data_IF_282426435113
#
_entry.id   IF_282426435113
#
_cell.length_a   1.000
_cell.length_b   1.000
_cell.length_c   1.000
_cell.angle_alpha   90.00
_cell.angle_beta   90.00
_cell.angle_gamma   90.00
#
_symmetry.space_group_name_H-M   'P 1'
#
loop_
_entity.id
_entity.type
_entity.pdbx_description
1 polymer ?
#
# COMPACT_ATOMS: atom_id res chain seq x y z
N UNK A 1 8.07 -29.44 -30.25
CA UNK A 1 7.40 -28.02 -29.61
C UNK A 1 6.26 -28.09 -29.07
N UNK A 2 6.25 -28.21 -27.69
CA UNK A 2 4.92 -27.06 -27.09
C UNK A 2 4.67 -25.74 -27.80
N UNK A 3 4.10 -25.82 -28.39
CA UNK A 3 3.22 -24.42 -29.14
C UNK A 3 2.72 -23.28 -27.45
N UNK A 4 4.10 -23.03 -27.04
CA UNK A 4 3.66 -21.91 -25.88
C UNK A 4 2.26 -20.62 -25.88
N UNK A 5 1.47 -21.14 -25.37
CA UNK A 5 0.53 -20.10 -25.54
C UNK A 5 1.39 -18.25 -25.41
N UNK A 6 0.95 -18.34 -26.65
CA UNK A 6 1.24 -16.64 -27.24
C UNK A 6 0.39 -15.66 -25.63
N UNK A 7 -0.68 -15.65 -25.29
CA UNK A 7 -1.85 -14.99 -24.53
C UNK A 7 -1.22 -14.97 -23.25
N UNK A 8 -0.39 -15.58 -22.29
CA UNK A 8 -0.01 -14.93 -20.95
C UNK A 8 1.45 -13.79 -21.87
N UNK A 9 1.93 -14.41 -22.32
CA UNK A 9 3.01 -13.13 -23.05
C UNK A 9 2.47 -12.25 -23.66
N UNK A 10 1.38 -11.82 -24.49
CA UNK A 10 0.66 -10.41 -24.53
C UNK A 10 0.28 -10.25 -23.45
N UNK A 11 -0.38 -10.50 -22.51
CA UNK A 11 -0.99 -10.13 -21.37
C UNK A 11 0.13 -9.11 -20.43
N UNK A 12 1.10 -9.86 -20.58
CA UNK A 12 2.05 -9.57 -19.40
C UNK A 12 2.71 -7.99 -20.25
N UNK A 13 3.03 -8.28 -21.44
CA UNK A 13 3.58 -6.95 -22.37
C UNK A 13 2.65 -6.06 -22.60
N UNK A 14 1.15 -6.45 -22.44
CA UNK A 14 0.18 -5.10 -22.04
C UNK A 14 0.20 -4.87 -21.04
N UNK A 15 0.12 -5.23 -19.87
CA UNK A 15 0.22 -4.73 -18.54
C UNK A 15 1.31 -4.06 -18.00
N UNK A 16 2.79 -4.25 -18.55
CA UNK A 16 4.21 -3.71 -18.37
C UNK A 16 4.02 -2.91 -19.29
N UNK A 17 3.81 -2.92 -20.87
CA UNK A 17 3.84 -1.65 -21.25
C UNK A 17 2.83 -0.63 -21.01
N UNK A 18 1.17 -0.38 -21.00
CA UNK A 18 0.67 0.46 -20.50
C UNK A 18 0.94 0.97 -19.11
N UNK A 19 1.69 -0.11 -18.05
CA UNK A 19 2.02 0.42 -16.58
C UNK A 19 3.33 1.41 -16.92
N UNK A 20 4.10 0.90 -18.07
CA UNK A 20 5.19 2.13 -18.29
C UNK A 20 4.86 3.38 -19.24
N UNK A 21 4.42 3.01 -20.00
CA UNK A 21 3.71 4.13 -20.61
C UNK A 21 2.99 5.53 -19.99
N UNK A 22 1.78 4.61 -19.46
CA UNK A 22 1.15 5.53 -18.12
C UNK A 22 2.12 6.19 -17.29
N UNK A 23 2.91 5.25 -16.40
CA UNK A 23 3.32 5.87 -15.19
C UNK A 23 4.73 7.41 -16.01
N UNK A 24 5.49 6.66 -17.40
CA UNK A 24 6.87 8.19 -17.14
C UNK A 24 5.68 9.09 -18.14
N UNK A 25 4.33 9.07 -18.85
CA UNK A 25 4.13 10.03 -19.20
C UNK A 25 2.95 11.01 -18.02
N UNK A 26 2.80 10.12 -17.44
CA UNK A 26 2.24 10.95 -16.02
C UNK A 26 3.00 11.59 -15.22
N UNK A 27 4.26 11.42 -14.82
CA UNK A 27 5.38 11.79 -14.32
C UNK A 27 6.49 12.48 -15.34
N UNK A 28 5.82 13.09 -16.64
CA UNK A 28 6.57 13.69 -17.51
C UNK A 28 5.26 15.27 -16.91
N UNK A 29 4.29 15.08 -17.17
CA UNK A 29 3.14 15.72 -17.52
C UNK A 29 3.40 16.56 -15.92
N UNK A 30 3.53 15.65 -14.67
CA UNK A 30 3.16 16.87 -13.51
C UNK A 30 5.08 17.17 -13.27
N UNK A 31 6.15 16.74 -13.29
CA UNK A 31 7.07 17.46 -13.83
C UNK A 31 7.04 18.89 -14.55
N UNK A 32 6.43 18.93 -15.65
CA UNK A 32 6.15 20.10 -16.17
C UNK A 32 5.14 21.05 -15.58
N UNK A 33 4.22 20.54 -15.16
CA UNK A 33 3.58 21.21 -14.12
C UNK A 33 4.20 21.79 -12.66
N UNK A 34 4.93 21.14 -12.06
CA UNK A 34 5.87 21.94 -11.13
C UNK A 34 6.62 22.79 -11.66
N UNK A 35 7.10 22.40 -13.07
CA UNK A 35 8.53 23.61 -13.40
C UNK A 35 7.57 25.37 -13.36
N UNK A 36 5.80 24.74 -13.85
CA UNK A 36 5.24 26.22 -14.01
C UNK A 36 4.78 26.53 -12.76
N UNK A 37 4.73 25.57 -11.76
CA UNK A 37 4.27 26.23 -10.69
C UNK A 37 5.62 27.13 -9.69
N UNK A 38 6.62 26.87 -9.97
CA UNK A 38 8.08 27.34 -9.49
C UNK A 38 8.34 28.44 -10.33
N UNK A 39 7.73 28.87 -11.98
CA UNK A 39 7.99 30.27 -12.23
C UNK A 39 6.52 30.99 -12.40
N UNK A 40 5.08 30.77 -11.31
CA UNK A 40 4.12 31.76 -11.40
C UNK A 40 4.02 31.76 -9.92
N UNK A 41 5.19 31.33 -9.14
CA UNK A 41 4.77 31.91 -7.73
C UNK A 41 3.76 30.73 -6.75
N UNK A 42 3.49 29.22 -7.19
CA UNK A 42 2.53 28.76 -6.85
C UNK A 42 2.98 28.28 -5.41
N UNK A 43 2.06 28.05 -4.54
CA UNK A 43 2.10 27.77 -3.47
C UNK A 43 3.29 26.35 -3.10
N UNK A 44 4.33 26.71 -2.54
CA UNK A 44 5.73 25.78 -2.31
C UNK A 44 5.29 24.18 -1.95
N UNK A 45 4.26 24.21 -0.99
CA UNK A 45 3.74 22.89 -0.91
C UNK A 45 2.88 22.36 -1.88
N UNK A 46 2.03 22.95 -2.93
CA UNK A 46 1.10 22.18 -3.75
C UNK A 46 2.94 21.45 -4.94
N UNK A 47 3.87 22.30 -4.94
CA UNK A 47 4.16 22.22 -5.87
C UNK A 47 5.58 21.12 -5.75
N UNK A 48 5.29 20.81 -3.85
CA UNK A 48 5.94 19.49 -3.85
C UNK A 48 5.64 18.63 -3.75
N UNK A 49 4.18 18.48 -3.57
CA UNK A 49 3.22 17.42 -3.72
C UNK A 49 3.39 16.83 -4.89
N UNK A 50 3.30 17.61 -5.74
CA UNK A 50 3.19 17.36 -7.56
C UNK A 50 4.66 16.88 -7.92
N UNK A 51 5.63 17.67 -7.35
CA UNK A 51 6.75 16.51 -8.02
C UNK A 51 6.93 15.30 -7.04
N UNK A 52 6.57 15.20 -5.74
CA UNK A 52 6.98 13.67 -5.35
C UNK A 52 5.82 13.13 -6.16
N UNK A 53 4.82 13.14 -6.33
CA UNK A 53 3.75 12.69 -7.09
C UNK A 53 4.13 12.44 -8.46
N UNK A 54 4.87 13.07 -9.49
CA UNK A 54 5.76 12.87 -10.42
C UNK A 54 7.20 11.94 -10.13
N UNK A 55 7.70 11.99 -9.46
CA UNK A 55 8.89 10.48 -8.90
C UNK A 55 8.01 9.69 -9.01
N UNK A 56 6.99 9.37 -8.13
CA UNK A 56 6.24 8.37 -7.80
C UNK A 56 5.96 7.81 -9.11
N UNK A 57 5.05 7.97 -10.25
CA UNK A 57 4.64 7.88 -11.09
C UNK A 57 5.95 7.44 -12.41
N UNK A 58 6.85 7.68 -11.94
CA UNK A 58 8.52 8.12 -12.99
C UNK A 58 8.60 6.50 -12.36
N UNK A 59 8.83 6.06 -11.15
CA UNK A 59 9.29 5.13 -10.13
C UNK A 59 8.08 3.90 -10.84
N UNK A 60 7.23 4.08 -10.70
CA UNK A 60 5.89 3.25 -10.89
C UNK A 60 6.10 2.50 -12.29
N UNK A 61 6.23 2.97 -13.20
CA UNK A 61 6.47 3.03 -14.18
C UNK A 61 7.46 2.72 -15.07
N UNK A 62 8.36 2.53 -14.01
CA UNK A 62 10.18 1.82 -14.19
C UNK A 62 9.99 0.79 -13.72
N UNK A 63 9.04 0.17 -12.39
CA UNK A 63 8.96 -0.68 -11.69
C UNK A 63 8.17 -1.82 -13.23
N UNK A 64 7.16 -0.95 -14.07
CA UNK A 64 6.41 -2.31 -14.83
C UNK A 64 7.25 -2.79 -16.38
N UNK A 65 8.36 -1.99 -16.46
CA UNK A 65 9.36 -1.91 -17.44
C UNK A 65 9.95 -3.57 -17.42
N UNK A 66 10.51 -4.26 -17.00
CA UNK A 66 11.05 -5.59 -16.45
C UNK A 66 9.64 -6.31 -17.50
N UNK A 67 8.37 -6.21 -16.88
CA UNK A 67 7.26 -7.06 -17.33
C UNK A 67 6.78 -7.02 -18.80
N UNK A 68 7.10 -5.39 -19.38
CA UNK A 68 7.21 -5.08 -20.68
C UNK A 68 8.07 -6.11 -21.89
N UNK A 69 9.83 -6.18 -21.31
CA UNK A 69 10.53 -6.08 -21.30
C UNK A 69 10.65 -7.67 -21.62
N UNK A 70 10.15 -8.47 -20.27
CA UNK A 70 9.98 -10.08 -20.31
C UNK A 70 8.91 -10.10 -21.33
N UNK A 71 7.94 -9.45 -21.62
CA UNK A 71 7.05 -10.17 -22.70
C UNK A 71 7.18 -10.38 -23.85
N UNK A 72 8.31 -9.04 -24.14
CA UNK A 72 8.66 -9.01 -25.73
C UNK A 72 9.84 -10.12 -26.06
N UNK A 73 10.55 -10.42 -24.86
CA UNK A 73 11.82 -11.31 -25.27
C UNK A 73 10.85 -12.87 -25.16
N UNK A 74 9.76 -12.92 -24.64
CA UNK A 74 8.47 -14.49 -24.94
C UNK A 74 8.30 -14.30 -26.09
N UNK A 75 7.91 -13.27 -26.54
CA UNK A 75 7.00 -13.12 -27.97
C UNK A 75 8.28 -13.79 -29.13
N UNK A 76 9.23 -13.40 -28.77
CA UNK A 76 10.71 -13.44 -29.78
C UNK A 76 11.12 -14.55 -29.62
N UNK A 77 10.98 -15.29 -28.83
CA UNK A 77 11.33 -17.42 -28.28
C UNK A 77 12.80 -17.38 -27.47
N UNK A 78 13.41 -15.63 -27.31
CA UNK A 78 14.00 -15.38 -26.42
C UNK A 78 14.23 -16.78 -25.38
N UNK A 79 15.86 -16.73 -24.66
CA UNK A 79 16.06 -17.58 -23.37
C UNK A 79 15.67 -16.16 -22.10
N UNK A 80 15.10 -17.04 -20.92
CA UNK A 80 14.51 -16.11 -20.03
C UNK A 80 16.08 -15.56 -19.20
N UNK A 81 16.02 -14.50 -18.48
CA UNK A 81 17.20 -14.90 -17.06
C UNK A 81 16.19 -15.68 -15.65
N UNK A 82 17.19 -16.25 -15.26
CA UNK A 82 16.94 -16.82 -13.92
C UNK A 82 16.65 -16.06 -12.90
N UNK A 83 15.81 -16.23 -11.70
CA UNK A 83 15.25 -15.36 -11.27
C UNK A 83 15.69 -15.70 -9.99
N UNK A 84 16.90 -14.93 -9.03
CA UNK A 84 17.63 -15.63 -7.69
C UNK A 84 17.15 -14.77 -6.65
N UNK A 85 16.03 -15.33 -6.42
CA UNK A 85 15.60 -14.26 -4.31
C UNK A 85 16.51 -13.94 -3.71
N UNK A 86 17.44 -14.69 -3.24
CA UNK A 86 18.87 -14.64 -2.58
C UNK A 86 19.90 -13.49 -2.99
N UNK A 87 19.96 -13.10 -4.19
CA UNK A 87 20.17 -11.86 -5.01
C UNK A 87 19.83 -10.94 -4.48
N UNK A 88 18.46 -10.62 -4.60
CA UNK A 88 18.26 -9.35 -3.99
C UNK A 88 17.79 -8.93 -2.67
N UNK A 89 17.55 -10.31 -1.91
CA UNK A 89 17.81 -10.10 -0.43
C UNK A 89 18.88 -9.29 0.04
N UNK A 90 20.31 -9.44 -0.75
CA UNK A 90 21.29 -9.45 -0.52
C UNK A 90 21.31 -7.69 -0.88
N UNK A 91 21.16 -7.20 -2.23
CA UNK A 91 21.19 -6.18 -2.79
C UNK A 91 20.25 -5.17 -1.51
N UNK A 92 19.13 -5.64 -1.14
CA UNK A 92 18.37 -5.07 -0.13
C UNK A 92 19.14 -4.61 0.58
N UNK A 93 19.71 -5.93 1.32
CA UNK A 93 20.71 -5.80 2.68
C UNK A 93 21.76 -4.38 2.54
N UNK A 94 22.33 -4.68 0.94
CA UNK A 94 23.23 -3.07 0.76
C UNK A 94 22.58 -1.76 1.20
N UNK A 95 21.40 -2.06 0.45
CA UNK A 95 20.62 -0.49 0.28
C UNK A 95 19.87 0.31 1.76
N UNK A 96 20.46 -0.41 2.90
CA UNK A 96 19.89 0.04 3.88
C UNK A 96 20.72 1.25 4.57
N UNK A 97 22.17 1.20 4.15
CA UNK A 97 22.41 2.41 4.05
C UNK A 97 22.73 3.42 3.40
N UNK A 98 21.60 3.37 1.98
CA UNK A 98 21.67 4.37 1.25
C UNK A 98 19.89 4.63 1.76
N UNK A 99 19.11 4.20 2.27
CA UNK A 99 17.97 4.48 3.19
C UNK A 99 17.76 5.32 4.43
N UNK A 100 19.37 4.75 5.21
CA UNK A 100 19.73 6.08 6.12
C UNK A 100 19.79 7.36 5.64
N UNK A 101 20.76 7.33 4.74
CA UNK A 101 21.02 8.41 4.14
C UNK A 101 20.15 9.25 3.77
N UNK A 102 19.00 8.58 2.89
CA UNK A 102 17.81 9.27 2.25
C UNK A 102 16.98 10.20 3.46
N UNK A 103 16.90 9.00 4.68
CA UNK A 103 15.99 9.58 5.99
C UNK A 103 16.65 10.92 6.30
N UNK A 104 18.08 10.87 6.59
CA UNK A 104 18.82 11.46 7.60
C UNK A 104 19.00 13.03 6.33
N UNK A 105 19.13 13.01 5.14
CA UNK A 105 18.65 14.10 4.13
C UNK A 105 17.15 14.43 4.17
N UNK A 106 16.06 13.99 4.49
CA UNK A 106 15.07 14.51 4.20
C UNK A 106 14.78 15.37 5.78
N UNK A 107 15.39 14.51 6.94
CA UNK A 107 15.10 15.51 8.21
C UNK A 107 16.25 16.58 7.95
N UNK A 108 17.45 16.86 7.78
CA UNK A 108 17.85 18.14 7.07
C UNK A 108 16.85 18.79 6.41
N UNK A 109 16.48 18.00 5.46
CA UNK A 109 15.98 19.19 4.53
C UNK A 109 14.75 19.59 5.33
N UNK A 110 13.92 19.03 5.19
CA UNK A 110 12.47 19.88 5.96
C UNK A 110 12.87 20.57 7.23
N UNK A 111 14.04 20.74 8.22
CA UNK A 111 14.70 21.71 9.14
C UNK A 111 14.93 23.56 8.40
N UNK A 112 15.25 23.37 7.40
CA UNK A 112 15.89 24.71 6.50
C UNK A 112 14.82 25.43 6.37
N UNK A 113 15.01 26.61 5.89
CA UNK A 113 13.68 27.01 5.85
C UNK A 113 13.24 27.57 4.37
N UNK A 114 14.74 27.07 2.97
CA UNK A 114 14.38 26.96 2.21
C UNK A 114 13.54 26.28 1.81
N UNK A 115 13.38 26.16 0.25
CA UNK A 115 12.32 25.46 -0.49
C UNK A 115 12.95 24.06 -0.32
N UNK A 116 12.15 23.07 0.10
CA UNK A 116 12.71 21.78 0.18
C UNK A 116 12.53 20.80 -0.49
N UNK A 117 12.45 21.11 -1.55
CA UNK A 117 11.86 20.68 -3.37
C UNK A 117 12.56 19.95 -3.33
N UNK A 118 14.61 19.50 -3.35
CA UNK A 118 15.71 18.99 -3.76
C UNK A 118 14.89 17.75 -2.84
N UNK A 119 14.78 17.30 -1.67
CA UNK A 119 13.69 16.37 -0.88
C UNK A 119 13.21 15.63 -1.41
N UNK A 120 12.54 15.90 -2.70
CA UNK A 120 11.20 15.00 -3.27
C UNK A 120 11.44 13.62 -3.86
N UNK A 121 12.79 13.94 -4.20
CA UNK A 121 13.57 12.67 -5.10
C UNK A 121 13.75 11.51 -3.85
N UNK A 122 13.89 11.65 -2.55
CA UNK A 122 14.41 10.74 -1.73
C UNK A 122 13.39 10.19 -1.22
N UNK A 123 12.15 10.71 -1.25
CA UNK A 123 11.05 10.25 -0.94
C UNK A 123 10.35 8.74 -1.34
N UNK A 124 10.98 8.35 -2.50
CA UNK A 124 10.90 7.23 -3.33
C UNK A 124 12.00 6.07 -2.74
N UNK A 125 13.25 6.47 -2.49
CA UNK A 125 13.94 5.56 -2.29
C UNK A 125 13.14 5.39 -0.11
N UNK A 126 13.11 6.18 0.43
CA UNK A 126 12.72 6.40 1.59
C UNK A 126 11.54 5.45 1.79
N UNK A 127 10.55 4.90 1.17
CA UNK A 127 9.87 4.10 1.02
C UNK A 127 9.47 2.67 0.80
N UNK A 128 10.56 2.72 -0.79
CA UNK A 128 10.31 1.75 -1.56
C UNK A 128 12.06 0.81 -1.47
N UNK A 129 12.88 0.73 -0.61
CA UNK A 129 13.87 0.45 0.10
C UNK A 129 13.31 -0.82 1.32
N UNK A 130 13.10 -0.26 2.46
CA UNK A 130 12.46 -1.45 3.71
C UNK A 130 11.73 -1.98 2.57
N UNK A 131 10.41 -1.61 2.22
CA UNK A 131 9.45 -2.35 1.20
C UNK A 131 10.46 -3.52 1.03
N UNK A 132 11.08 -3.18 -0.59
CA UNK A 132 11.98 -4.19 -0.90
C UNK A 132 13.06 -5.41 0.12
N UNK A 133 13.54 -4.64 1.48
CA UNK A 133 13.89 -5.49 2.31
C UNK A 133 12.94 -6.63 2.57
N UNK A 134 11.65 -5.71 3.33
CA UNK A 134 10.81 -6.73 3.83
C UNK A 134 9.95 -8.11 3.11
N UNK A 135 10.05 -7.32 1.78
CA UNK A 135 9.21 -8.38 0.35
C UNK A 135 10.20 -9.63 0.77
N UNK A 136 11.74 -9.22 0.15
CA UNK A 136 12.82 -10.19 0.14
C UNK A 136 13.20 -10.72 1.17
N UNK A 137 13.34 -10.37 2.68
CA UNK A 137 13.12 -11.13 3.59
C UNK A 137 12.14 -12.17 3.68
N UNK A 138 11.17 -11.85 3.17
CA UNK A 138 9.67 -12.53 3.57
C UNK A 138 9.28 -14.08 2.17
N UNK A 139 10.26 -13.72 1.32
CA UNK A 139 10.91 -14.40 -0.09
C UNK A 139 11.65 -15.53 0.24
N UNK A 140 13.07 -15.36 1.08
CA UNK A 140 13.83 -15.83 1.11
C UNK A 140 13.63 -17.12 0.76
N UNK A 141 14.82 -17.90 0.36
CA UNK A 141 14.82 -19.48 -0.35
C UNK A 141 13.82 -20.15 -0.51
N UNK A 142 12.56 -19.60 -1.09
CA UNK A 142 11.41 -19.82 -1.56
C UNK A 142 11.43 -20.09 -3.40
N UNK A 143 10.85 -20.91 -3.93
CA UNK A 143 10.81 -20.92 -4.83
C UNK A 143 9.33 -19.96 -5.89
N UNK A 144 10.35 -18.85 -6.35
CA UNK A 144 9.52 -18.17 -6.70
C UNK A 144 8.46 -18.20 -8.52
N UNK A 145 9.34 -19.33 -8.56
CA UNK A 145 8.50 -20.10 -10.58
C UNK A 145 9.22 -18.81 -11.22
N UNK A 146 8.88 -18.32 -12.38
CA UNK A 146 9.64 -18.19 -13.35
C UNK A 146 9.83 -16.36 -13.03
N UNK A 147 10.28 -15.67 -13.96
CA UNK A 147 10.41 -14.11 -13.93
C UNK A 147 9.75 -13.60 -14.53
N UNK A 148 8.78 -14.00 -15.43
CA UNK A 148 7.60 -14.07 -15.96
C UNK A 148 6.04 -13.94 -15.13
N UNK A 149 6.32 -14.88 -14.62
CA UNK A 149 5.04 -15.05 -13.10
C UNK A 149 5.49 -13.62 -12.03
N UNK A 150 6.56 -13.35 -11.67
CA UNK A 150 6.82 -12.56 -10.72
C UNK A 150 6.13 -11.21 -10.68
N UNK A 151 7.42 -10.55 -12.10
CA UNK A 151 7.07 -9.22 -12.92
C UNK A 151 6.11 -9.46 -13.58
N UNK A 152 4.93 -10.00 -14.09
CA UNK A 152 3.67 -10.02 -14.46
C UNK A 152 2.42 -10.34 -13.15
N UNK A 153 2.84 -10.43 -12.25
CA UNK A 153 2.35 -10.31 -11.01
C UNK A 153 2.34 -9.00 -10.57
N UNK A 154 3.14 -8.51 -10.23
CA UNK A 154 3.48 -6.90 -10.10
C UNK A 154 2.96 -6.26 -10.80
N UNK A 155 3.07 -6.14 -12.33
CA UNK A 155 2.78 -5.17 -13.13
C UNK A 155 1.26 -5.19 -13.42
N UNK A 156 0.64 -6.53 -13.05
CA UNK A 156 -0.91 -6.63 -13.15
C UNK A 156 -1.51 -6.01 -11.90
N UNK A 157 -0.97 -6.15 -10.49
CA UNK A 157 -1.20 -5.18 -9.52
C UNK A 157 -1.39 -3.51 -9.71
N UNK A 158 -0.71 -3.23 -10.25
CA UNK A 158 -0.33 -1.50 -10.29
C UNK A 158 -1.12 -1.72 -11.42
N UNK A 159 -1.33 -2.29 -12.58
CA UNK A 159 -2.19 -1.78 -13.63
C UNK A 159 -3.73 -1.92 -14.01
N UNK A 160 -3.92 -3.45 -12.58
CA UNK A 160 -5.43 -3.71 -13.04
C UNK A 160 -6.05 -3.48 -11.42
N UNK A 161 -4.79 -4.22 -10.35
CA UNK A 161 -5.35 -4.65 -9.31
C UNK A 161 -5.47 -3.48 -8.30
N UNK A 162 -4.71 -2.88 -8.37
CA UNK A 162 -4.67 -1.38 -7.64
C UNK A 162 -5.71 -0.31 -8.21
N UNK A 163 -6.15 0.17 -9.36
CA UNK A 163 -7.10 0.81 -9.96
C UNK A 163 -8.27 0.23 -9.49
N UNK A 164 -8.28 -0.97 -9.58
CA UNK A 164 -9.87 -1.55 -9.11
C UNK A 164 -10.21 -1.53 -7.52
N UNK A 165 -9.47 -2.15 -6.97
CA UNK A 165 -9.86 -1.96 -5.19
C UNK A 165 -9.80 -0.09 -5.18
N UNK A 166 -8.77 1.05 -5.88
CA UNK A 166 -9.28 1.88 -5.66
C UNK A 166 -11.15 2.69 -5.80
N UNK A 167 -10.84 1.73 -6.88
CA UNK A 167 -12.54 2.62 -7.70
C UNK A 167 -13.53 1.80 -6.96
N UNK A 168 -13.61 0.53 -6.58
CA UNK A 168 -14.17 -0.24 -5.13
C UNK A 168 -14.52 0.90 -3.93
N UNK A 169 -13.36 0.84 -3.91
CA UNK A 169 -13.17 2.14 -2.12
C UNK A 169 -13.71 3.61 -2.42
N UNK A 170 -13.49 3.88 -3.33
CA UNK A 170 -14.32 5.13 -4.03
C UNK A 170 -15.96 4.81 -4.14
N UNK A 171 -16.11 4.33 -4.92
CA UNK A 171 -17.60 3.72 -4.74
C UNK A 171 -18.02 3.72 -3.48
N UNK A 172 -17.41 2.73 -2.47
CA UNK A 172 -18.19 2.53 -1.11
C UNK A 172 -17.87 4.33 -0.41
N UNK A 173 -17.23 4.97 -0.45
CA UNK A 173 -17.19 6.28 0.15
C UNK A 173 -18.06 7.25 -0.69
N UNK A 174 -18.48 6.97 -2.11
CA UNK A 174 -19.62 7.78 -2.51
C UNK A 174 -21.10 7.10 -1.98
N UNK A 175 -21.10 5.99 -1.39
CA UNK A 175 -22.29 5.53 -0.55
C UNK A 175 -22.42 6.06 0.13
N UNK A 176 -21.24 6.02 1.24
CA UNK A 176 -21.50 6.22 2.61
C UNK A 176 -21.87 7.90 2.65
N UNK A 177 -20.99 8.68 1.64
CA UNK A 177 -21.28 10.38 1.53
C UNK A 177 -22.93 10.63 1.17
N UNK A 178 -22.85 9.48 0.16
CA UNK A 178 -24.72 9.73 -0.51
C UNK A 178 -25.68 9.50 0.99
N UNK A 179 -25.55 8.17 1.54
CA UNK A 179 -25.96 8.16 3.14
C UNK A 179 -26.05 9.25 4.15
N UNK A 180 -25.21 9.87 4.12
CA UNK A 180 -25.01 10.54 5.38
C UNK A 180 -25.15 12.07 4.90
N UNK A 181 -25.58 12.31 3.41
CA UNK A 181 -26.06 13.25 2.83
C UNK A 181 -27.87 13.60 3.13
N UNK A 182 -28.40 12.12 3.30
CA UNK A 182 -29.76 11.40 3.19
C UNK A 182 -30.22 11.89 4.45
N UNK A 183 -29.38 11.09 5.46
CA UNK A 183 -29.36 11.44 6.87
C UNK A 183 -29.21 13.09 7.32
N UNK A 184 -28.29 13.74 6.65
CA UNK A 184 -28.35 15.24 7.75
C UNK A 184 -29.64 15.68 6.59
N UNK A 185 -30.25 15.50 5.21
CA UNK A 185 -31.10 16.54 4.87
C UNK A 185 -32.29 15.74 5.45
N UNK A 186 -32.57 14.87 6.03
CA UNK A 186 -33.49 14.83 7.41
C UNK A 186 -33.63 15.52 8.44
N UNK A 187 -32.64 16.16 8.87
CA UNK A 187 -32.36 16.49 10.12
C UNK A 187 -32.11 18.31 9.68
N UNK A 188 -33.81 19.34 10.36
CA UNK A 188 -33.22 20.57 9.73
C UNK A 188 -32.23 21.06 10.17
N UNK A 189 -31.89 20.78 11.64
CA UNK A 189 -30.90 21.47 12.51
C UNK A 189 -29.25 21.13 11.84
N UNK A 190 -28.94 19.76 11.13
CA UNK A 190 -27.99 19.52 10.46
C UNK A 190 -27.65 20.77 9.05
N UNK A 191 -29.15 20.34 8.41
CA UNK A 191 -29.23 20.93 7.10
C UNK A 191 -28.48 22.72 7.58
N UNK A 192 -29.06 23.39 8.17
CA UNK A 192 -28.56 24.60 8.95
C UNK A 192 -27.00 24.47 8.92
N UNK A 193 -26.63 23.72 9.92
CA UNK A 193 -25.16 23.69 10.44
C UNK A 193 -24.20 22.84 9.24
N UNK A 194 -25.12 22.55 7.56
CA UNK A 194 -24.11 22.04 6.61
C UNK A 194 -23.71 23.07 5.61
N UNK A 195 -24.95 24.45 5.95
CA UNK A 195 -25.30 25.49 5.06
C UNK A 195 -24.34 26.46 5.47
N UNK A 196 -23.97 26.65 6.99
CA UNK A 196 -22.88 27.31 7.26
C UNK A 196 -21.58 27.31 7.16
N UNK A 197 -21.31 25.72 6.99
CA UNK A 197 -19.94 25.38 6.88
C UNK A 197 -19.63 25.26 5.42
N UNK A 198 -20.45 25.27 4.53
CA UNK A 198 -20.15 24.90 3.08
C UNK A 198 -20.11 26.85 2.69
N UNK A 199 -20.82 27.41 3.16
CA UNK A 199 -20.87 29.00 2.81
C UNK A 199 -19.49 29.38 2.30
N UNK A 200 -18.68 29.55 3.43
CA UNK A 200 -17.60 30.02 3.49
C UNK A 200 -16.63 29.72 2.85
N UNK A 201 -16.37 28.57 2.33
CA UNK A 201 -15.62 27.50 1.22
C UNK A 201 -16.18 27.53 0.40
N UNK A 202 -17.58 28.44 -0.20
CA UNK A 202 -17.61 28.65 -1.39
C UNK A 202 -17.62 30.15 -1.94
N UNK A 203 -17.42 31.01 -1.09
CA UNK A 203 -17.09 32.44 -0.47
C UNK A 203 -15.83 33.04 -0.74
N UNK A 204 -14.78 31.58 -0.95
CA UNK A 204 -13.37 31.64 -0.95
C UNK A 204 -12.81 32.96 0.46
N UNK A 205 -13.85 32.61 1.22
CA UNK A 205 -13.58 32.99 3.09
C UNK A 205 -12.93 31.59 3.82
N UNK A 206 -12.14 30.72 3.32
CA UNK A 206 -11.75 29.86 4.54
C UNK A 206 -10.64 29.63 5.47
N UNK A 207 -11.32 29.77 6.10
CA UNK A 207 -10.43 30.09 7.78
C UNK A 207 -10.27 28.66 7.63
N UNK A 208 -8.49 28.23 8.32
CA UNK A 208 -8.50 26.85 8.41
C UNK A 208 -8.54 27.11 9.96
N UNK A 209 -8.93 27.95 10.96
CA UNK A 209 -9.63 27.98 12.58
C UNK A 209 -10.78 27.46 12.71
N UNK A 210 -12.03 28.09 11.28
CA UNK A 210 -13.12 27.43 11.33
C UNK A 210 -13.40 26.28 11.01
N UNK A 211 -12.33 25.75 9.89
CA UNK A 211 -12.63 24.21 9.64
C UNK A 211 -12.37 23.34 11.05
N UNK A 212 -11.67 23.72 11.42
CA UNK A 212 -10.92 23.04 12.75
C UNK A 212 -12.09 22.82 13.34
N UNK A 213 -12.70 24.08 13.85
CA UNK A 213 -13.90 23.96 15.02
C UNK A 213 -15.04 23.25 14.23
N UNK A 214 -14.83 23.34 13.12
CA UNK A 214 -16.10 22.50 12.11
C UNK A 214 -16.11 20.57 12.15
N UNK A 215 -14.61 20.36 12.28
CA UNK A 215 -14.16 19.27 12.04
C UNK A 215 -14.09 18.57 13.68
N UNK A 216 -14.45 19.09 14.73
CA UNK A 216 -14.51 18.96 16.03
C UNK A 216 -15.90 18.47 16.15
N UNK A 217 -17.01 19.73 15.65
CA UNK A 217 -18.16 19.41 15.69
C UNK A 217 -19.14 18.31 14.81
N UNK A 218 -18.33 17.51 13.83
CA UNK A 218 -18.87 16.52 13.12
C UNK A 218 -17.90 15.46 14.39
N UNK A 219 -17.10 15.17 14.57
CA UNK A 219 -16.32 14.21 15.82
C UNK A 219 -17.41 13.96 16.67
N UNK A 220 -18.05 14.95 17.03
CA UNK A 220 -18.69 14.95 18.13
C UNK A 220 -19.95 14.46 18.05
N UNK A 221 -20.37 14.30 16.50
CA UNK A 221 -21.82 13.47 16.42
C UNK A 221 -21.70 11.90 16.66
N UNK A 222 -22.97 11.51 17.10
CA UNK A 222 -23.12 9.89 17.81
C UNK A 222 -22.82 9.56 16.54
N UNK A 223 -22.30 8.33 16.54
CA UNK A 223 -22.32 7.25 15.58
C UNK A 223 -20.77 7.77 14.72
N UNK A 224 -20.15 8.98 14.35
CA UNK A 224 -19.34 8.98 13.64
C UNK A 224 -18.08 8.56 13.73
N UNK A 225 -17.57 8.35 14.91
CA UNK A 225 -16.27 7.50 15.41
C UNK A 225 -16.26 6.27 14.97
N UNK A 226 -17.64 5.40 15.89
CA UNK A 226 -17.81 3.70 15.07
C UNK A 226 -18.03 3.68 13.51
N UNK A 227 -18.48 4.39 13.41
CA UNK A 227 -18.35 4.07 11.43
C UNK A 227 -16.96 4.40 10.80
N UNK A 228 -16.36 5.57 11.64
CA UNK A 228 -14.71 5.50 10.80
C UNK A 228 -14.00 4.45 11.21
N UNK A 229 -14.50 3.77 12.42
CA UNK A 229 -13.57 2.55 13.17
C UNK A 229 -14.04 1.63 11.64
N UNK A 230 -15.60 1.31 11.58
CA UNK A 230 -15.90 0.50 10.80
C UNK A 230 -15.23 0.38 9.67
N UNK A 231 -15.48 1.10 8.78
CA UNK A 231 -15.15 1.57 7.58
C UNK A 231 -13.55 1.28 7.09
N UNK A 232 -12.60 1.97 8.39
CA UNK A 232 -11.43 2.20 7.87
C UNK A 232 -10.55 1.03 8.48
N UNK A 233 -10.72 0.60 9.92
CA UNK A 233 -10.31 -1.60 10.50
C UNK A 233 -10.90 -2.26 9.91
N UNK A 234 -12.40 -2.31 9.19
CA UNK A 234 -13.27 -3.39 9.19
C UNK A 234 -13.33 -3.58 7.99
N UNK A 235 -13.79 -2.82 7.07
CA UNK A 235 -14.72 -2.80 6.07
C UNK A 235 -13.41 -2.48 4.67
N UNK A 236 -12.43 -1.18 4.88
CA UNK A 236 -11.07 -1.59 4.18
C UNK A 236 -10.66 -2.69 4.08
N UNK A 237 -9.97 -2.52 4.92
CA UNK A 237 -9.08 -4.23 4.74
C UNK A 237 -10.13 -5.63 4.40
N UNK A 238 -11.13 -5.56 4.67
CA UNK A 238 -12.00 -7.01 3.94
C UNK A 238 -11.90 -6.59 2.36
N UNK A 239 -12.57 -5.39 1.69
CA UNK A 239 -11.75 -5.04 0.19
C UNK A 239 -10.52 -5.49 0.03
N UNK A 240 -10.00 -4.99 0.45
CA UNK A 240 -8.44 -5.04 0.16
C UNK A 240 -7.94 -6.46 -0.11
N UNK A 241 -8.19 -7.07 1.55
CA UNK A 241 -7.72 -8.79 1.32
C UNK A 241 -8.09 -9.14 0.77
N UNK A 242 -9.35 -9.32 0.11
CA UNK A 242 -10.23 -9.94 -1.12
C UNK A 242 -9.58 -10.03 -2.37
N UNK A 243 -9.62 -8.64 -2.41
CA UNK A 243 -8.87 -8.26 -4.00
C UNK A 243 -7.35 -8.15 -4.25
N UNK A 244 -6.31 -7.94 -3.61
CA UNK A 244 -5.25 -7.60 -3.31
C UNK A 244 -4.34 -8.82 -4.03
N UNK A 245 -4.57 -10.32 -3.95
CA UNK A 245 -4.24 -11.24 -4.30
C UNK A 245 -4.58 -11.64 -5.45
N UNK A 246 -5.98 -10.87 -6.48
CA UNK A 246 -6.30 -11.01 -7.70
C UNK A 246 -5.73 -11.76 -8.91
N UNK A 247 -4.79 -11.59 -8.82
CA UNK A 247 -3.87 -12.31 -9.99
C UNK A 247 -3.89 -13.43 -9.16
N UNK A 248 -3.67 -14.01 -8.25
CA UNK A 248 -3.75 -15.33 -7.91
C UNK A 248 -5.08 -16.36 -8.17
N UNK A 249 -6.41 -15.39 -8.31
CA UNK A 249 -7.30 -16.03 -8.46
C UNK A 249 -7.03 -16.50 -9.80
N UNK A 250 -6.45 -15.73 -10.37
CA UNK A 250 -6.69 -16.15 -12.71
C UNK A 250 -5.76 -17.83 -12.35
N UNK A 251 -5.07 -17.91 -11.59
CA UNK A 251 -4.49 -18.95 -11.78
C UNK A 251 -5.07 -20.43 -10.48
N UNK A 252 -6.17 -19.81 -9.78
CA UNK A 252 -6.77 -21.11 -9.16
C UNK A 252 -7.50 -22.04 -9.98
N UNK A 253 -6.75 -23.12 -9.10
CA UNK A 253 -7.06 -24.55 -9.80
C UNK A 253 -5.66 -24.97 -11.13
N UNK A 254 -4.93 -24.28 -10.86
CA UNK A 254 -3.41 -24.09 -12.36
C UNK A 254 -2.62 -24.66 -11.28
N UNK A 255 -1.39 -25.09 -11.88
CA UNK A 255 -0.74 -25.82 -11.01
C UNK A 255 0.39 -24.96 -10.26
N UNK A 256 0.02 -24.46 -9.37
CA UNK A 256 0.83 -23.17 -8.30
C UNK A 256 0.95 -24.10 -7.27
N UNK A 257 2.30 -23.56 -6.87
CA UNK A 257 2.75 -24.59 -5.26
C UNK A 257 2.38 -23.45 -4.06
N UNK A 258 2.05 -24.04 -3.09
CA UNK A 258 1.96 -23.05 -1.77
C UNK A 258 2.98 -21.97 -1.87
N UNK A 259 4.28 -22.33 -2.09
CA UNK A 259 5.30 -21.04 -1.91
C UNK A 259 4.95 -20.26 -3.45
N UNK A 260 4.67 -20.65 -4.27
CA UNK A 260 4.67 -19.41 -5.64
C UNK A 260 3.21 -18.79 -5.24
N UNK A 261 2.27 -19.30 -4.48
CA UNK A 261 0.80 -18.24 -3.80
C UNK A 261 1.35 -17.70 -2.56
N UNK A 262 2.36 -18.14 -1.99
CA UNK A 262 3.10 -17.18 -1.22
C UNK A 262 3.58 -15.59 -1.80
N UNK A 263 4.53 -15.90 -2.44
CA UNK A 263 5.35 -15.13 -2.79
C UNK A 263 4.87 -14.32 -3.95
N UNK A 264 3.69 -14.50 -4.89
CA UNK A 264 2.57 -14.00 -5.30
C UNK A 264 1.67 -13.08 -4.58
N UNK A 265 1.92 -13.53 -3.17
CA UNK A 265 0.57 -12.44 -2.18
C UNK A 265 1.71 -11.61 -1.81
N UNK A 266 2.65 -12.11 -1.15
CA UNK A 266 4.04 -11.12 -1.25
C UNK A 266 4.33 -9.78 -2.23
N UNK A 267 4.13 -10.13 -3.57
CA UNK A 267 4.30 -9.45 -4.55
C UNK A 267 3.02 -8.60 -4.52
N UNK A 268 1.73 -8.83 -4.68
CA UNK A 268 0.66 -8.29 -4.50
C UNK A 268 0.95 -7.02 -3.02
N UNK A 269 0.98 -7.72 -2.09
CA UNK A 269 1.01 -6.76 -1.01
C UNK A 269 1.66 -5.83 -0.66
N UNK A 270 3.06 -5.86 -1.51
CA UNK A 270 4.21 -4.97 -1.95
C UNK A 270 4.00 -3.98 -2.81
N UNK A 271 3.09 -4.37 -3.99
CA UNK A 271 2.88 -3.23 -4.88
C UNK A 271 1.75 -2.25 -4.27
N UNK A 272 0.89 -2.82 -3.72
CA UNK A 272 -0.62 -2.37 -3.01
C UNK A 272 0.41 -0.88 -1.54
N UNK A 273 0.77 -1.50 -0.88
CA UNK A 273 1.57 -0.87 -0.26
C UNK A 273 2.63 0.13 -0.37
N UNK A 274 3.00 -0.10 -1.53
CA UNK A 274 4.16 1.14 -2.36
C UNK A 274 2.98 2.09 -2.93
N UNK A 275 2.20 2.31 -3.41
CA UNK A 275 1.36 2.89 -3.94
C UNK A 275 0.85 3.53 -3.40
N UNK A 276 0.30 3.06 -1.83
CA UNK A 276 -0.58 4.02 -0.74
C UNK A 276 0.55 4.70 0.08
N UNK A 277 1.46 3.79 0.25
CA UNK A 277 2.75 4.86 1.14
C UNK A 277 3.09 5.96 0.41
N UNK A 278 3.84 5.84 -0.77
CA UNK A 278 3.67 6.74 -1.77
C UNK A 278 2.69 8.05 -1.60
N UNK A 279 1.66 7.25 -2.08
CA UNK A 279 0.25 8.73 -2.38
C UNK A 279 -0.10 8.76 -0.98
N UNK A 280 0.51 8.57 0.29
CA UNK A 280 0.13 9.41 1.26
C UNK A 280 1.02 10.16 1.47
N UNK A 281 2.61 9.97 1.07
CA UNK A 281 3.55 10.87 0.91
C UNK A 281 3.60 12.16 0.65
N UNK A 282 2.88 11.57 -0.88
CA UNK A 282 2.67 12.85 -1.82
C UNK A 282 1.85 13.90 -1.24
N UNK A 283 1.16 13.58 -0.20
CA UNK A 283 0.20 14.62 0.58
C UNK A 283 0.62 15.28 1.77
N UNK A 284 1.54 14.75 1.73
CA UNK A 284 2.48 15.05 3.27
C UNK A 284 3.50 16.59 3.08
N UNK A 285 3.89 17.84 3.72
CA UNK A 285 4.28 18.22 3.66
C UNK A 285 5.15 18.56 5.20
N UNK A 286 6.16 19.40 5.14
CA UNK A 286 6.86 20.00 6.57
C UNK A 286 7.12 18.46 7.33
N UNK A 287 7.42 18.67 8.59
CA UNK A 287 7.83 18.13 9.75
C UNK A 287 7.11 16.81 10.24
N UNK A 288 6.03 16.51 9.75
CA UNK A 288 5.07 15.43 9.46
C UNK A 288 5.44 14.31 8.56
N UNK A 289 6.35 14.73 7.77
CA UNK A 289 6.58 13.56 6.33
C UNK A 289 7.79 12.48 6.99
N UNK A 290 8.68 12.94 8.29
CA UNK A 290 9.48 12.28 8.76
C UNK A 290 8.82 11.30 9.96
N UNK A 291 7.63 11.38 10.32
CA UNK A 291 6.84 10.85 11.46
C UNK A 291 5.80 9.75 10.16
N UNK A 292 5.84 10.01 9.53
CA UNK A 292 4.82 9.52 8.04
C UNK A 292 5.67 8.43 7.60
N UNK A 293 6.99 8.67 7.09
CA UNK A 293 8.41 7.67 6.66
C UNK A 293 7.86 6.50 7.37
N UNK A 294 8.09 6.11 8.41
CA UNK A 294 8.79 5.54 9.73
C UNK A 294 7.15 4.86 10.03
N UNK A 295 6.11 5.53 10.02
CA UNK A 295 4.84 4.74 9.57
C UNK A 295 4.08 4.13 8.68
N UNK A 296 4.70 4.63 7.57
CA UNK A 296 4.67 4.09 6.12
C UNK A 296 5.52 2.63 6.24
N UNK A 297 6.31 2.19 6.76
CA UNK A 297 7.50 1.12 6.99
C UNK A 297 6.73 -0.17 7.49
N UNK A 298 5.42 0.28 8.77
CA UNK A 298 4.60 -1.08 9.84
C UNK A 298 3.88 -1.45 8.09
N UNK A 299 2.86 -0.06 7.32
CA UNK A 299 2.08 -0.24 6.79
C UNK A 299 2.55 -0.85 5.88
N UNK A 300 3.63 -1.13 4.96
CA UNK A 300 4.55 -2.01 3.82
C UNK A 300 4.51 -3.03 4.29
N UNK A 301 5.11 -3.53 5.24
CA UNK A 301 5.25 -4.45 5.87
C UNK A 301 3.87 -5.27 6.04
N UNK A 302 2.88 -4.70 6.99
CA UNK A 302 1.50 -5.33 7.11
C UNK A 302 0.57 -5.91 5.64
N UNK A 303 1.02 -5.32 4.85
CA UNK A 303 0.34 -5.35 3.39
C UNK A 303 1.05 -6.48 2.81
N UNK A 304 2.67 -6.84 2.83
CA UNK A 304 3.20 -8.08 2.32
C UNK A 304 2.94 -9.44 2.99
N UNK A 305 2.67 -8.67 4.53
CA UNK A 305 2.46 -10.55 5.65
C UNK A 305 0.99 -10.67 5.08
N UNK A 306 0.02 -9.68 5.48
CA UNK A 306 -1.06 -10.27 4.76
C UNK A 306 -1.86 -10.54 3.76
N UNK A 307 -1.52 -10.03 2.47
CA UNK A 307 -1.80 -10.60 0.79
C UNK A 307 -0.93 -11.95 1.04
N UNK A 308 0.70 -12.45 1.32
CA UNK A 308 0.91 -13.34 1.91
C UNK A 308 0.33 -14.45 2.22
N UNK A 309 -0.08 -14.43 3.42
CA UNK A 309 -1.01 -15.14 4.24
C UNK A 309 -2.76 -15.40 3.16
N UNK A 310 -3.05 -14.46 2.41
CA UNK A 310 -4.13 -14.78 1.61
C UNK A 310 -4.04 -15.48 0.49
N UNK A 311 -2.55 -15.67 -0.27
CA UNK A 311 -2.06 -15.61 -1.85
C UNK A 311 -1.74 -17.43 -1.01
N UNK A 312 -1.25 -17.80 -0.35
CA UNK A 312 -1.19 -18.83 0.60
C UNK A 312 -2.45 -19.45 0.63
N UNK A 313 -3.45 -18.97 1.44
CA UNK A 313 -4.26 -19.73 1.30
C UNK A 313 -5.07 -19.71 0.46
N UNK A 314 -5.17 -19.09 -0.81
CA UNK A 314 -5.48 -19.52 -2.26
C UNK A 314 -5.41 -20.85 -2.44
N UNK A 315 -4.01 -21.04 -2.30
CA UNK A 315 -3.48 -22.32 -3.30
C UNK A 315 -3.78 -23.19 -2.51
N UNK A 316 -3.47 -23.44 -1.06
CA UNK A 316 -4.03 -24.33 -0.45
C UNK A 316 -5.12 -24.68 -0.56
N UNK A 317 -6.56 -24.17 -0.83
CA UNK A 317 -7.71 -24.24 -1.00
C UNK A 317 -7.80 -25.18 -1.93
N UNK A 318 -6.86 -24.55 -3.46
CA UNK A 318 -7.56 -25.28 -4.91
C UNK A 318 -6.44 -26.86 -4.69
N UNK A 319 -5.28 -26.33 -4.21
CA UNK A 319 -4.16 -27.30 -4.30
C UNK A 319 -4.06 -28.89 -3.32
N UNK A 320 -4.26 -28.15 -2.14
CA UNK A 320 -4.78 -29.19 -1.05
C UNK A 320 -6.36 -29.82 -1.12
N UNK A 321 -7.23 -28.64 -1.50
CA UNK A 321 -8.62 -28.81 -1.02
C UNK A 321 -8.76 -28.53 0.11
N UNK A 322 -8.41 -27.82 0.96
CA UNK A 322 -8.31 -27.19 2.28
C UNK A 322 -8.94 -26.27 1.92
N UNK A 323 -9.74 -25.80 1.79
CA UNK A 323 -10.93 -24.44 2.02
C UNK A 323 -10.84 -23.92 3.10
N UNK A 324 -11.41 -24.47 4.18
CA UNK A 324 -11.90 -23.98 5.59
C UNK A 324 -10.45 -23.16 6.10
N UNK A 325 -9.06 -23.52 5.25
CA UNK A 325 -7.91 -22.83 5.52
C UNK A 325 -7.80 -21.42 4.91
N UNK A 326 -7.89 -21.39 3.99
CA UNK A 326 -8.41 -19.83 3.25
C UNK A 326 -9.24 -19.07 3.83
N UNK A 327 -10.47 -19.35 4.40
CA UNK A 327 -11.03 -18.48 5.47
C UNK A 327 -10.30 -18.10 6.42
N UNK A 328 -9.84 -18.68 7.16
CA UNK A 328 -8.36 -18.51 8.61
C UNK A 328 -7.76 -17.55 7.88
N UNK A 329 -7.05 -17.93 7.15
CA UNK A 329 -5.75 -17.44 6.63
C UNK A 329 -6.41 -15.72 5.84
N UNK A 330 -7.46 -15.25 5.60
CA UNK A 330 -8.26 -14.28 5.07
C UNK A 330 -8.40 -13.76 5.97
N UNK A 331 -8.86 -14.32 7.30
CA UNK A 331 -9.28 -13.61 8.72
C UNK A 331 -8.56 -13.21 9.41
N UNK A 332 -7.27 -13.72 9.36
CA UNK A 332 -6.10 -13.79 10.06
C UNK A 332 -5.47 -12.06 9.44
N UNK A 333 -5.97 -12.59 8.46
CA UNK A 333 -4.91 -11.20 7.04
C UNK A 333 -5.72 -9.59 7.44
N UNK A 334 -7.09 -9.82 7.71
CA UNK A 334 -8.12 -9.02 7.90
C UNK A 334 -7.73 -8.51 9.33
N UNK A 335 -7.86 -9.52 10.06
CA UNK A 335 -7.70 -8.77 11.43
C UNK A 335 -6.51 -7.81 11.66
N UNK A 336 -5.06 -8.61 11.19
CA UNK A 336 -3.74 -8.01 11.42
C UNK A 336 -3.74 -6.46 10.42
N UNK A 337 -4.60 -6.36 9.48
CA UNK A 337 -4.40 -5.22 8.73
C UNK A 337 -5.21 -4.33 9.47
N UNK A 338 -6.75 -4.87 9.59
CA UNK A 338 -7.66 -3.98 10.66
C UNK A 338 -6.53 -3.32 11.71
N UNK A 339 -6.06 -3.78 12.69
CA UNK A 339 -5.46 -3.94 13.33
C UNK A 339 -4.33 -2.53 13.39
N UNK A 340 -3.55 -2.27 12.54
CA UNK A 340 -2.95 -1.73 11.69
C UNK A 340 -3.85 -0.39 11.85
N UNK A 341 -4.84 -0.64 10.59
CA UNK A 341 -5.72 0.71 10.54
C UNK A 341 -5.99 1.58 11.49
N UNK A 342 -6.71 0.53 12.56
CA UNK A 342 -7.33 0.83 13.63
C UNK A 342 -6.52 1.80 14.71
N UNK A 343 -4.99 1.11 14.98
CA UNK A 343 -4.14 2.01 15.38
C UNK A 343 -3.68 3.30 15.28
N UNK A 344 -3.80 3.13 13.94
CA UNK A 344 -3.15 4.12 12.99
C UNK A 344 -4.27 5.15 13.11
N UNK A 345 -5.71 5.25 12.91
CA UNK A 345 -6.68 5.72 12.81
C UNK A 345 -6.55 6.84 14.31
N UNK A 346 -6.82 5.32 15.74
CA UNK A 346 -6.83 6.29 16.90
C UNK A 346 -5.71 7.44 16.86
N UNK A 347 -4.30 7.01 16.50
CA UNK A 347 -3.18 7.74 16.71
C UNK A 347 -3.48 8.97 16.02
N UNK A 348 -3.89 9.42 14.73
CA UNK A 348 -4.46 10.07 14.02
C UNK A 348 -5.29 11.24 14.04
N UNK A 349 -6.20 11.02 14.62
CA UNK A 349 -7.68 11.50 15.62
C UNK A 349 -7.29 11.88 16.71
N UNK A 350 -6.90 10.84 17.65
CA UNK A 350 -6.78 11.10 19.30
C UNK A 350 -6.10 12.81 19.44
N UNK A 351 -5.26 13.62 19.07
CA UNK A 351 -5.26 14.56 18.94
C UNK A 351 -6.09 15.77 18.62
N UNK A 352 -7.10 15.39 17.50
CA UNK A 352 -8.47 16.19 17.29
C UNK A 352 -9.37 15.85 18.17
N UNK A 353 -9.53 14.97 18.84
CA UNK A 353 -10.55 14.85 19.77
C UNK A 353 -10.70 16.36 20.51
N UNK A 354 -12.05 16.50 20.53
CA UNK A 354 -12.28 17.48 21.94
C UNK A 354 -12.16 17.03 23.22
N UNK A 355 -12.16 17.94 24.18
CA UNK A 355 -12.28 17.69 25.77
C UNK A 355 -13.45 17.12 25.54
N UNK A 356 -14.74 17.43 25.22
CA UNK A 356 -16.07 17.22 25.15
C UNK A 356 -16.55 15.65 24.68
N UNK A 357 -15.28 15.43 24.21
CA UNK A 357 -15.97 13.74 23.62
C UNK A 357 -15.61 12.97 25.28
N UNK A 358 -16.33 12.24 25.04
CA UNK A 358 -16.71 11.17 26.09
C UNK A 358 -15.63 10.01 26.34
N UNK A 359 -15.02 10.25 27.24
CA UNK A 359 -13.76 9.37 27.66
C UNK A 359 -12.26 9.75 26.64
N UNK A 360 -12.08 11.46 26.51
CA UNK A 360 -11.21 12.10 26.01
C UNK A 360 -10.00 11.70 26.53
N UNK A 361 -9.25 11.37 28.10
CA UNK A 361 -8.26 10.75 28.40
C UNK A 361 -7.54 10.03 28.00
N UNK A 362 -8.50 9.07 27.90
CA UNK A 362 -8.33 7.16 27.59
C UNK A 362 -8.10 7.65 26.03
N UNK A 363 -8.79 8.33 25.42
CA UNK A 363 -8.30 8.76 23.97
C UNK A 363 -6.80 8.92 23.66
N UNK A 364 -6.98 10.04 24.15
CA UNK A 364 -5.41 10.57 24.21
C UNK A 364 -4.69 9.95 25.00
N UNK A 365 -4.64 9.14 25.49
CA UNK A 365 -3.60 8.26 26.25
C UNK A 365 -3.58 6.89 25.79
N UNK A 366 -4.63 6.68 24.55
CA UNK A 366 -4.79 5.64 23.12
C UNK A 366 -3.46 5.75 22.53
N UNK A 367 -3.57 7.68 21.67
CA UNK A 367 -2.95 8.23 21.05
C UNK A 367 -1.57 8.53 20.93
N UNK A 368 -1.22 8.44 22.40
CA UNK A 368 0.17 8.35 23.01
C UNK A 368 0.99 7.23 22.69
N UNK A 369 0.33 6.10 22.93
CA UNK A 369 0.69 4.72 22.73
C UNK A 369 0.98 4.34 21.55
N UNK A 370 -0.04 5.01 20.82
CA UNK A 370 -0.27 4.52 19.07
C UNK A 370 1.62 4.23 18.85
N UNK A 371 2.43 5.08 18.86
CA UNK A 371 3.95 4.45 17.94
C UNK A 371 4.56 3.20 18.69
N UNK A 372 3.85 2.92 20.03
CA UNK A 372 4.55 2.15 20.68
C UNK A 372 3.40 0.71 20.13
N UNK A 373 2.37 0.93 20.10
CA UNK A 373 1.50 -0.08 19.41
C UNK A 373 1.91 -0.71 18.31
N UNK A 374 1.65 0.40 17.19
CA UNK A 374 2.30 -0.07 16.27
C UNK A 374 3.37 -0.29 15.88
N UNK A 375 4.56 -0.54 16.66
CA UNK A 375 5.75 -0.79 16.56
C UNK A 375 5.76 -2.30 17.07
N UNK A 376 4.67 -2.40 18.21
CA UNK A 376 4.35 -3.69 18.67
C UNK A 376 4.08 -5.27 17.31
N UNK A 377 2.63 -4.30 16.55
CA UNK A 377 1.97 -4.68 15.55
C UNK A 377 2.96 -5.06 14.50
N UNK A 378 4.09 -4.03 14.12
CA UNK A 378 4.85 -4.34 12.88
C UNK A 378 6.03 -5.52 13.29
N UNK A 379 6.28 -5.75 14.82
CA UNK A 379 7.31 -6.95 15.29
C UNK A 379 6.07 -8.20 14.90
N UNK A 380 4.76 -7.88 15.31
CA UNK A 380 4.07 -9.27 15.11
C UNK A 380 4.13 -9.39 13.71
N UNK A 381 3.93 -8.74 12.78
CA UNK A 381 3.47 -8.98 11.52
C UNK A 381 5.17 -9.73 10.71
N UNK A 382 6.31 -9.00 11.16
CA UNK A 382 7.52 -9.54 10.97
C UNK A 382 7.77 -11.12 11.43
N UNK A 383 7.53 -11.21 12.70
CA UNK A 383 7.15 -12.39 13.34
C UNK A 383 6.21 -13.88 12.08
N UNK A 384 4.75 -13.09 11.86
CA UNK A 384 4.38 -14.08 10.85
C UNK A 384 4.88 -14.19 9.45
N UNK A 385 5.52 -12.91 9.12
CA UNK A 385 5.92 -13.10 7.60
C UNK A 385 7.03 -14.25 8.07
N UNK A 386 7.81 -14.33 8.97
CA UNK A 386 8.87 -15.37 9.18
C UNK A 386 8.93 -16.97 9.08
N UNK A 387 7.64 -16.74 9.57
CA UNK A 387 6.98 -17.84 10.63
C UNK A 387 6.64 -18.82 9.55
N UNK A 388 5.59 -18.17 8.84
CA UNK A 388 4.84 -18.08 7.51
C UNK A 388 5.67 -19.16 6.19
N UNK A 389 7.03 -18.01 5.89
CA UNK A 389 8.49 -18.57 5.16
C UNK A 389 9.02 -19.84 5.31
N UNK A 390 9.24 -19.73 6.92
CA UNK A 390 9.96 -21.23 7.73
C UNK A 390 8.76 -22.32 7.12
N UNK A 391 7.07 -22.32 7.16
CA UNK A 391 6.32 -23.41 6.90
C UNK A 391 6.53 -23.57 5.43
N UNK A 392 6.64 -22.17 4.78
CA UNK A 392 6.55 -22.67 3.26
C UNK A 392 7.82 -23.43 2.88
N UNK A 393 8.74 -22.85 3.68
CA UNK A 393 10.05 -23.74 3.13
C UNK A 393 9.92 -24.75 3.50
N UNK A 394 9.89 -25.48 4.08
CA UNK A 394 10.10 -26.51 5.08
C UNK A 394 8.82 -27.65 4.02
N UNK A 395 7.73 -26.85 3.46
CA UNK A 395 6.80 -27.69 2.52
C UNK A 395 7.56 -28.02 0.65
N UNK A 396 8.53 -27.23 0.70
CA UNK A 396 9.07 -27.06 -0.36
C UNK A 396 10.51 -28.73 -0.48
N UNK A 397 11.00 -28.59 1.15
CA UNK A 397 11.79 -29.58 1.13
C UNK A 397 11.62 -31.07 0.52
N UNK A 398 11.71 -32.02 -0.11
CA UNK A 398 11.55 -33.50 -0.27
C UNK A 398 11.67 -33.33 1.23
N UNK A 399 10.16 -34.59 1.74
CA UNK A 399 11.14 -35.06 3.11
C UNK A 399 12.28 -36.21 3.01
N UNK A 400 13.54 -36.28 3.32
CA UNK A 400 14.21 -36.93 3.20
C UNK A 400 13.51 -38.17 3.94
N UNK A 401 13.19 -39.05 3.16
CA UNK A 401 12.77 -40.16 3.58
C UNK A 401 14.26 -41.32 4.02
N UNK A 402 14.72 -41.19 5.26
CA UNK A 402 15.59 -41.48 5.92
C UNK A 402 15.45 -43.32 5.77
N UNK A 403 16.46 -43.58 4.42
CA UNK A 403 16.26 -45.15 4.05
C UNK A 403 17.74 -45.30 4.50
N UNK A 404 18.16 -44.82 5.45
CA UNK A 404 19.29 -45.67 6.07
C UNK A 404 18.83 -46.53 7.05
N UNK A 405 19.11 -47.75 5.93
CA UNK A 405 18.91 -49.24 6.96
C UNK A 405 19.76 -49.93 5.91
#
# INVERSE_FOLDING_TARGET
MQSKSSLPSIGILLTGGLGTLAGLFLAALLFIVSIFGMTENADVNQTFSTLVMAWVAAFIGLLNLPAAIIGIQRLLGKPQLSWQPEKFFRVANQLIPVWLLCVGLIALGISSAATNLWVTPLVVPAVAIPMLWFLTFGIRKLTTGSPQRSWGSLSFNFVVTMPLVLGIEMLVFAGLFLAALLWVSSQPEMVNWLMNFVQPILQNNFDLGELQMNFDSILNQPGVIPILVLVIAVLMPLIEELFKPMVIWLFAGKNLSPAQGFVMGALAGASFGLVESLGALASSTGSDLIGLVFGRLGTGLVHITTSALVGYGIVLAFHDQKRGRLLGYYLAAVALHGGWNLVSLITGIAPLLPATVGNFDFAQSLGNLGPLLMGILGIIDLVVLASLNRKVHAREQPAFEGTLL
#
